data_IF_783171950376
#
_entry.id   IF_783171950376
#
_cell.length_a   1.000
_cell.length_b   1.000
_cell.length_c   1.000
_cell.angle_alpha   90.00
_cell.angle_beta   90.00
_cell.angle_gamma   90.00
#
_symmetry.space_group_name_H-M   'P 1'
#
loop_
_entity.id
_entity.type
_entity.pdbx_description
1 polymer ?
#
# COMPACT_ATOMS: atom_id res chain seq x y z
N UNK A 1 -3.30 5.65 34.69
CA UNK A 1 -3.01 6.66 35.11
C UNK A 1 -3.96 7.87 33.99
N UNK A 2 -4.19 8.77 34.75
CA UNK A 2 -4.63 9.48 33.85
C UNK A 2 -4.65 10.74 34.11
N UNK A 3 -4.89 12.26 32.95
CA UNK A 3 -3.94 13.20 32.69
C UNK A 3 -5.23 13.95 33.07
N UNK A 4 -5.01 15.61 33.32
CA UNK A 4 -5.87 16.57 33.13
C UNK A 4 -6.49 16.75 32.19
N UNK A 5 -5.89 16.76 30.98
CA UNK A 5 -6.39 16.79 29.21
C UNK A 5 -7.36 15.45 28.75
N UNK A 6 -7.40 14.61 29.81
CA UNK A 6 -8.37 13.43 29.44
C UNK A 6 -7.60 12.05 29.06
N UNK A 7 -6.55 12.45 28.80
CA UNK A 7 -5.54 11.40 28.33
C UNK A 7 -5.75 10.12 29.03
N UNK A 8 -5.49 8.68 28.81
CA UNK A 8 -5.36 7.93 29.93
C UNK A 8 -4.20 6.63 29.15
N UNK A 9 -3.64 6.14 30.06
CA UNK A 9 -2.91 5.50 30.08
C UNK A 9 -2.96 3.89 31.01
N UNK A 10 -2.92 2.99 30.37
CA UNK A 10 -3.49 1.76 31.54
C UNK A 10 -2.17 0.55 31.03
N UNK A 11 -1.62 0.15 31.63
CA UNK A 11 -0.19 -0.46 31.47
C UNK A 11 1.01 -0.69 32.17
N UNK A 12 1.79 -1.17 31.99
CA UNK A 12 3.06 -1.52 32.73
C UNK A 12 3.86 0.29 32.68
N UNK A 13 4.79 0.64 34.26
CA UNK A 13 5.41 1.25 34.21
C UNK A 13 6.83 1.09 34.97
N UNK A 14 7.86 1.66 34.06
CA UNK A 14 9.45 1.44 34.81
C UNK A 14 9.99 2.50 35.07
N UNK A 15 10.11 2.83 36.35
CA UNK A 15 11.17 4.27 36.84
C UNK A 15 9.85 5.50 36.17
N UNK A 16 8.72 5.33 36.58
CA UNK A 16 7.87 6.46 36.35
C UNK A 16 7.51 6.62 34.44
N UNK A 17 8.29 6.04 33.41
CA UNK A 17 8.02 5.86 32.17
C UNK A 17 7.15 4.37 32.14
N UNK A 18 6.29 4.62 30.80
CA UNK A 18 5.14 3.54 30.22
C UNK A 18 6.24 2.66 30.07
N UNK A 19 6.28 1.52 30.27
CA UNK A 19 6.97 -0.02 29.97
C UNK A 19 5.90 -1.15 29.61
N UNK A 20 6.87 -2.05 28.88
CA UNK A 20 5.57 -3.30 28.82
C UNK A 20 5.12 -3.26 27.79
N UNK A 21 3.62 -4.01 28.50
CA UNK A 21 2.08 -3.51 27.49
C UNK A 21 1.72 -2.70 27.80
N UNK A 22 1.21 -1.97 27.33
CA UNK A 22 -0.18 -0.92 27.66
C UNK A 22 -1.10 -0.51 26.78
N UNK A 23 -2.21 0.54 26.90
CA UNK A 23 -3.22 1.02 26.05
C UNK A 23 -3.08 2.58 26.61
N UNK A 24 -2.95 3.38 25.68
CA UNK A 24 -2.76 5.15 25.41
C UNK A 24 -4.13 4.62 24.67
N UNK A 25 -5.15 5.98 25.64
CA UNK A 25 -6.18 6.66 24.60
C UNK A 25 -5.74 8.02 24.73
N UNK A 26 -5.77 8.68 23.33
CA UNK A 26 -5.79 10.48 23.59
C UNK A 26 -7.51 10.67 23.71
N UNK A 27 -7.43 12.21 23.70
CA UNK A 27 -8.37 13.05 24.06
C UNK A 27 -9.34 13.07 23.39
N UNK A 28 -8.77 13.13 21.82
CA UNK A 28 -9.67 12.58 20.81
C UNK A 28 -10.16 11.56 20.68
N UNK A 29 -10.20 10.61 21.05
CA UNK A 29 -10.81 9.09 21.24
C UNK A 29 -10.24 8.33 20.42
N UNK A 30 -8.54 8.57 20.11
CA UNK A 30 -7.60 7.67 19.59
C UNK A 30 -7.33 6.90 20.60
N UNK A 31 -6.63 5.73 19.78
CA UNK A 31 -6.32 5.07 20.97
C UNK A 31 -5.05 3.82 20.47
N UNK A 32 -3.87 3.63 21.10
CA UNK A 32 -2.77 2.81 20.99
C UNK A 32 -3.02 1.69 22.06
N UNK A 33 -2.75 0.49 21.71
CA UNK A 33 -2.52 -0.88 22.26
C UNK A 33 -1.22 -1.90 21.72
N UNK A 34 -0.09 -2.11 22.80
CA UNK A 34 0.91 -2.23 21.79
C UNK A 34 2.25 -2.21 23.24
N UNK A 35 3.04 -2.49 22.57
CA UNK A 35 4.63 -2.87 23.26
C UNK A 35 5.18 -0.95 23.46
N UNK A 36 5.55 -0.93 24.74
CA UNK A 36 6.04 0.33 24.99
C UNK A 36 7.72 0.23 25.77
N UNK A 37 7.87 1.11 25.22
CA UNK A 37 9.85 0.68 25.78
C UNK A 37 10.22 2.06 26.29
N UNK A 38 10.31 2.71 27.59
CA UNK A 38 10.82 4.19 27.90
C UNK A 38 9.63 5.25 27.30
N UNK A 39 8.64 5.10 27.46
CA UNK A 39 7.40 5.68 27.05
C UNK A 39 7.40 5.56 25.94
N UNK A 40 8.07 5.16 24.91
CA UNK A 40 7.57 5.08 23.03
C UNK A 40 7.01 3.64 23.06
N UNK A 41 6.14 3.79 21.90
CA UNK A 41 5.53 2.74 21.63
C UNK A 41 6.74 2.22 20.40
N UNK A 42 6.47 0.52 20.47
CA UNK A 42 7.45 -0.24 20.63
C UNK A 42 7.17 -1.71 20.09
N UNK A 43 7.46 -2.58 19.53
CA UNK A 43 7.56 -3.41 18.97
C UNK A 43 5.98 -4.04 18.19
N UNK A 44 5.13 -4.38 18.83
CA UNK A 44 3.52 -5.21 18.17
C UNK A 44 2.51 -4.28 18.67
N UNK A 45 1.60 -3.70 18.16
CA UNK A 45 0.78 -2.69 18.21
C UNK A 45 -0.34 -2.59 17.42
N UNK A 46 -1.40 -2.08 18.07
CA UNK A 46 -2.04 -1.81 17.05
C UNK A 46 -2.94 0.18 17.51
N UNK A 47 -3.07 1.13 16.42
CA UNK A 47 -3.06 1.98 16.61
C UNK A 47 -4.88 2.09 15.94
N UNK A 48 -5.51 2.99 16.48
CA UNK A 48 -7.02 3.42 16.16
C UNK A 48 -7.17 4.48 16.29
N UNK A 49 -7.75 5.43 15.19
CA UNK A 49 -8.77 6.67 15.55
C UNK A 49 -10.13 6.26 15.19
N UNK A 50 -10.81 7.12 15.72
CA UNK A 50 -11.81 7.42 16.00
C UNK A 50 -13.03 7.09 14.84
N UNK A 51 -12.28 7.89 13.53
CA UNK A 51 -12.90 7.46 12.20
C UNK A 51 -13.03 6.40 11.34
N UNK A 52 -12.37 5.88 12.59
CA UNK A 52 -12.00 4.10 11.95
C UNK A 52 -10.66 4.21 11.04
N UNK A 53 -9.85 4.58 11.17
CA UNK A 53 -8.58 4.21 10.55
C UNK A 53 -8.01 3.63 11.33
N UNK A 54 -7.08 2.19 10.84
CA UNK A 54 -6.43 1.31 12.02
C UNK A 54 -4.79 1.16 11.35
N UNK A 55 -3.94 0.99 12.12
CA UNK A 55 -2.79 0.39 11.83
C UNK A 55 -2.47 -0.52 13.03
N UNK A 56 -1.96 -1.72 12.30
CA UNK A 56 -1.55 -2.99 13.20
C UNK A 56 -0.29 -3.58 12.62
N UNK A 57 0.60 -3.61 13.64
CA UNK A 57 1.81 -4.22 12.63
C UNK A 57 3.18 -3.79 13.72
N UNK A 58 3.96 -3.56 13.45
CA UNK A 58 5.57 -3.17 14.19
C UNK A 58 5.48 -1.80 14.06
N UNK A 59 5.87 -1.43 15.16
CA UNK A 59 6.02 -0.15 15.79
C UNK A 59 7.72 0.10 16.00
N UNK A 60 8.69 1.06 16.15
CA UNK A 60 9.63 1.79 15.90
C UNK A 60 9.51 3.37 16.48
N UNK A 61 10.01 3.70 17.78
CA UNK A 61 9.98 4.75 18.25
C UNK A 61 8.83 5.64 18.32
N UNK A 62 7.61 5.34 17.91
CA UNK A 62 5.92 5.90 18.12
C UNK A 62 5.63 5.61 16.55
N UNK A 63 6.41 5.08 15.68
CA UNK A 63 5.75 5.40 14.61
C UNK A 63 5.79 3.89 13.38
N UNK A 64 4.80 3.34 12.78
CA UNK A 64 4.80 2.43 12.19
C UNK A 64 6.17 2.16 11.36
N UNK A 65 6.56 1.12 11.63
CA UNK A 65 8.00 0.70 11.12
C UNK A 65 8.01 -1.09 11.00
N UNK A 66 8.23 -1.48 9.78
CA UNK A 66 8.54 -2.88 9.64
C UNK A 66 7.47 -3.51 8.94
N UNK A 67 6.38 -4.47 9.03
CA UNK A 67 5.73 -5.42 8.77
C UNK A 67 4.38 -4.48 9.31
N UNK A 68 3.13 -4.28 8.59
CA UNK A 68 2.03 -3.96 8.66
C UNK A 68 0.58 -4.04 8.30
N UNK A 69 -0.22 -3.61 8.81
CA UNK A 69 -1.47 -3.42 7.97
C UNK A 69 -2.17 -2.51 8.38
N UNK A 70 -2.58 -1.58 7.40
CA UNK A 70 -3.10 -0.35 7.50
C UNK A 70 -4.79 -0.77 6.82
N UNK A 71 -5.78 -0.43 7.59
CA UNK A 71 -7.09 -0.15 7.20
C UNK A 71 -7.71 1.67 7.28
N UNK A 72 -8.10 2.23 6.07
CA UNK A 72 -8.01 3.49 6.07
C UNK A 72 -10.26 3.44 6.70
N UNK A 73 -10.40 4.92 6.66
CA UNK A 73 -11.71 5.23 7.15
C UNK A 73 -12.78 4.66 6.03
N UNK A 74 -12.08 5.10 4.49
CA UNK A 74 -12.93 4.36 3.49
C UNK A 74 -12.96 3.21 2.75
N UNK A 75 -11.98 2.58 3.62
CA UNK A 75 -12.50 1.34 2.99
C UNK A 75 -11.16 0.66 2.32
N UNK A 76 -10.29 1.10 2.15
CA UNK A 76 -8.82 0.76 1.26
C UNK A 76 -8.30 0.30 2.32
N UNK A 77 -7.59 -0.60 2.19
CA UNK A 77 -6.50 -1.60 2.92
C UNK A 77 -4.93 -1.71 2.40
N UNK A 78 -4.17 -1.72 3.39
CA UNK A 78 -2.75 -2.10 2.58
C UNK A 78 -2.42 -2.93 3.56
N UNK A 79 -1.27 -4.43 3.17
CA UNK A 79 -0.42 -4.91 3.97
C UNK A 79 0.83 -4.87 3.30
N UNK A 80 2.13 -4.51 3.86
CA UNK A 80 3.33 -4.69 3.21
C UNK A 80 4.05 -3.81 4.68
N UNK A 81 5.20 -3.23 4.20
CA UNK A 81 6.61 -3.08 4.83
C UNK A 81 6.27 -1.55 5.24
N UNK A 82 6.45 -0.98 6.71
CA UNK A 82 6.55 0.62 6.74
C UNK A 82 7.80 0.99 7.16
N UNK A 83 8.06 1.96 6.88
CA UNK A 83 9.63 2.90 7.46
C UNK A 83 8.88 4.46 7.87
N UNK A 84 9.16 4.56 9.39
CA UNK A 84 8.69 5.84 9.16
C UNK A 84 7.15 6.55 9.14
N UNK A 85 6.32 5.24 9.55
CA UNK A 85 4.85 5.48 8.92
C UNK A 85 4.48 5.58 6.87
N UNK A 86 5.67 5.54 6.60
CA UNK A 86 5.51 5.45 4.92
C UNK A 86 5.27 4.12 4.36
N UNK A 87 4.56 3.69 3.76
CA UNK A 87 4.57 2.55 3.14
C UNK A 87 5.62 2.25 1.98
N UNK A 88 6.25 1.50 1.99
CA UNK A 88 7.90 0.95 1.43
C UNK A 88 7.53 -0.59 1.44
N UNK A 89 9.32 -0.81 0.19
CA UNK A 89 9.54 -2.18 -0.13
C UNK A 89 7.96 -2.84 -0.90
N UNK A 90 7.95 -4.04 -0.69
CA UNK A 90 6.82 -5.38 -0.81
C UNK A 90 5.51 -4.77 0.26
N UNK A 91 4.37 -4.81 -1.01
CA UNK A 91 2.76 -4.27 -0.07
C UNK A 91 1.84 -5.23 -1.17
N UNK A 92 0.97 -4.92 -0.61
CA UNK A 92 -0.57 -5.46 -1.39
C UNK A 92 -1.49 -3.85 -0.52
N UNK A 93 -1.68 -2.88 -1.62
CA UNK A 93 -3.18 -2.36 -1.74
C UNK A 93 -4.54 -2.52 -2.27
N UNK A 94 -5.56 -2.59 -1.51
CA UNK A 94 -6.99 -3.19 -1.72
C UNK A 94 -7.58 -2.10 -2.25
N UNK A 95 -8.00 -1.48 -2.84
CA UNK A 95 -9.15 -0.08 -3.19
C UNK A 95 -10.48 -0.95 -2.51
N UNK A 96 -11.07 0.10 -1.66
CA UNK A 96 -12.40 -0.15 -1.48
C UNK A 96 -13.57 -0.96 -2.58
N UNK A 97 -13.05 -0.15 -3.99
CA UNK A 97 -13.85 -0.54 -5.22
C UNK A 97 -13.54 -2.20 -5.26
N UNK A 98 -12.49 -2.53 -4.96
CA UNK A 98 -12.12 -4.17 -4.97
C UNK A 98 -10.71 -4.33 -6.17
N UNK A 99 -10.28 -2.80 -6.69
CA UNK A 99 -8.85 -2.64 -7.47
C UNK A 99 -7.41 -3.19 -6.65
N UNK A 100 -6.93 -4.08 -6.80
CA UNK A 100 -5.88 -4.68 -6.06
C UNK A 100 -4.44 -3.90 -6.80
N UNK A 101 -3.47 -3.90 -6.53
CA UNK A 101 -2.12 -3.76 -6.30
C UNK A 101 -0.86 -4.24 -5.49
N UNK A 102 -0.29 -5.28 -6.37
CA UNK A 102 1.23 -5.96 -5.59
C UNK A 102 2.01 -5.47 -6.17
N UNK A 103 2.87 -5.14 -5.21
CA UNK A 103 3.99 -4.64 -5.73
C UNK A 103 5.07 -3.94 -4.77
N UNK A 104 6.06 -2.86 -5.49
CA UNK A 104 7.00 -2.06 -4.92
C UNK A 104 6.56 -0.82 -4.77
N UNK A 105 6.75 -0.19 -3.33
CA UNK A 105 6.52 0.99 -2.65
C UNK A 105 7.62 1.85 -2.33
N UNK A 106 7.78 3.18 -2.78
CA UNK A 106 8.61 4.35 -2.39
C UNK A 106 7.87 5.45 -1.66
N UNK A 107 7.96 5.88 -0.75
CA UNK A 107 7.42 7.11 0.22
C UNK A 107 5.56 6.67 0.02
N UNK A 108 5.32 5.95 0.06
CA UNK A 108 3.72 5.70 -0.36
C UNK A 108 3.18 5.67 -1.68
N UNK A 109 4.31 5.63 -2.53
CA UNK A 109 3.55 5.60 -3.96
C UNK A 109 3.67 4.18 -4.81
N UNK A 110 3.54 3.79 -5.71
CA UNK A 110 3.65 2.27 -6.01
C UNK A 110 4.64 3.22 -7.16
N UNK A 111 5.66 1.83 -7.44
CA UNK A 111 7.08 2.01 -7.93
C UNK A 111 7.72 0.51 -8.03
N UNK A 112 8.71 0.80 -8.90
CA UNK A 112 9.48 -0.69 -9.36
C UNK A 112 8.40 -1.37 -9.93
N UNK A 113 8.37 -2.98 -9.91
CA UNK A 113 7.95 -4.25 -10.01
C UNK A 113 6.67 -3.78 -9.59
N UNK A 114 4.93 -4.24 -10.29
CA UNK A 114 3.72 -4.62 -9.69
C UNK A 114 3.05 -4.91 -10.86
N UNK A 115 2.19 -5.81 -9.92
CA UNK A 115 0.78 -6.01 -10.75
C UNK A 115 -0.47 -4.88 -10.25
N UNK A 116 -1.04 -4.89 -11.44
CA UNK A 116 -2.67 -4.00 -10.85
C UNK A 116 -3.39 -4.75 -11.59
N UNK A 117 -4.44 -5.36 -10.24
CA UNK A 117 -5.89 -5.93 -11.21
C UNK A 117 -6.94 -5.20 -10.95
N UNK A 118 -7.51 -5.03 -12.20
CA UNK A 118 -9.11 -4.18 -11.98
C UNK A 118 -10.51 -4.85 -11.62
N UNK A 119 -11.19 -4.52 -11.13
CA UNK A 119 -12.36 -5.00 -10.41
C UNK A 119 -13.20 -6.03 -11.85
N UNK A 120 -13.10 -5.36 -12.93
CA UNK A 120 -13.47 -5.98 -14.04
C UNK A 120 -12.55 -7.31 -15.03
N UNK A 121 -11.29 -7.57 -14.06
CA UNK A 121 -10.60 -8.12 -14.58
C UNK A 121 -9.51 -8.35 -15.52
N UNK A 122 -9.48 -7.13 -15.40
CA UNK A 122 -8.81 -6.49 -16.41
C UNK A 122 -7.01 -6.43 -15.64
N UNK A 123 -5.82 -6.87 -16.17
CA UNK A 123 -4.65 -7.12 -15.48
C UNK A 123 -3.09 -6.43 -15.78
N UNK A 124 -2.48 -5.91 -15.12
CA UNK A 124 -1.03 -5.01 -15.73
C UNK A 124 0.18 -5.29 -14.92
N UNK A 125 0.86 -5.76 -15.67
CA UNK A 125 1.73 -6.19 -14.64
C UNK A 125 3.62 -5.91 -15.60
N UNK A 126 4.04 -5.07 -14.69
CA UNK A 126 5.26 -4.49 -15.25
C UNK A 126 5.44 -3.21 -14.14
N UNK A 127 6.27 -2.51 -14.95
CA UNK A 127 7.01 -1.28 -14.13
C UNK A 127 5.75 -0.07 -13.99
N UNK A 128 6.53 0.11 -13.03
CA UNK A 128 5.69 1.37 -11.91
C UNK A 128 6.59 2.53 -11.86
N UNK A 129 6.07 3.98 -12.14
CA UNK A 129 7.02 5.07 -11.48
C UNK A 129 5.71 6.42 -10.85
N UNK A 130 5.94 6.64 -9.86
CA UNK A 130 4.99 7.58 -9.59
C UNK A 130 3.89 7.35 -9.63
N UNK A 131 3.24 5.87 -9.37
CA UNK A 131 1.97 5.47 -9.23
C UNK A 131 1.39 5.05 -10.68
N UNK A 132 2.15 5.28 -12.02
CA UNK A 132 1.93 4.78 -13.10
C UNK A 132 2.58 3.81 -13.66
N UNK A 133 2.02 2.98 -14.68
CA UNK A 133 2.34 2.30 -15.28
C UNK A 133 3.36 2.83 -16.49
N UNK A 134 4.89 2.50 -16.46
CA UNK A 134 5.74 3.06 -17.57
C UNK A 134 6.67 1.66 -17.78
N UNK A 135 7.82 2.11 -18.66
CA UNK A 135 8.26 1.24 -19.14
C UNK A 135 7.98 -0.20 -19.50
N UNK A 136 8.59 -1.21 -19.35
CA UNK A 136 8.29 -2.66 -20.11
C UNK A 136 6.94 -3.59 -18.87
N UNK A 137 5.82 -3.52 -19.54
CA UNK A 137 5.04 -4.00 -19.23
C UNK A 137 4.30 -5.21 -19.76
N UNK A 138 3.21 -5.72 -19.44
CA UNK A 138 2.40 -6.87 -20.27
C UNK A 138 0.82 -6.42 -19.74
N UNK A 139 0.12 -6.20 -20.39
CA UNK A 139 -1.52 -5.77 -20.18
C UNK A 139 -2.20 -7.02 -20.64
N UNK A 140 -3.40 -7.60 -20.03
CA UNK A 140 -4.31 -8.54 -20.15
C UNK A 140 -5.61 -7.77 -19.90
N UNK A 141 -6.25 -7.84 -21.07
CA UNK A 141 -7.62 -8.03 -21.09
C UNK A 141 -8.48 -8.23 -20.46
N UNK A 142 -9.65 -8.17 -20.59
CA UNK A 142 -10.76 -9.08 -20.13
C UNK A 142 -11.38 -9.46 -21.65
N UNK A 143 -11.55 -9.27 -22.68
CA UNK A 143 -11.57 -9.84 -24.13
C UNK A 143 -10.55 -10.92 -24.12
N UNK A 144 -9.39 -11.23 -23.64
CA UNK A 144 -8.33 -12.37 -23.53
C UNK A 144 -7.37 -11.65 -24.77
N UNK A 145 -7.30 -10.36 -25.10
CA UNK A 145 -6.28 -9.62 -25.51
C UNK A 145 -5.17 -9.62 -24.66
N UNK A 146 -3.56 -9.64 -25.35
CA UNK A 146 -2.37 -9.36 -24.19
C UNK A 146 -1.84 -8.07 -25.05
N UNK A 147 -1.76 -7.06 -24.08
CA UNK A 147 -0.27 -6.66 -24.98
C UNK A 147 0.90 -6.93 -24.23
N UNK A 148 1.73 -7.01 -24.83
CA UNK A 148 3.19 -6.80 -24.12
C UNK A 148 4.25 -5.61 -24.80
N UNK A 149 4.56 -5.16 -24.06
CA UNK A 149 5.46 -3.74 -24.48
C UNK A 149 5.87 -2.65 -23.96
N UNK A 150 6.23 -1.34 -24.16
CA UNK A 150 6.17 -0.07 -23.94
C UNK A 150 5.33 0.54 -23.30
N UNK A 151 5.40 1.27 -21.83
CA UNK A 151 4.35 1.94 -21.80
C UNK A 151 4.97 3.50 -21.24
N UNK A 152 3.95 4.36 -21.26
CA UNK A 152 4.65 5.73 -20.88
C UNK A 152 3.18 6.05 -20.07
N UNK A 153 3.14 6.65 -19.05
CA UNK A 153 2.15 7.00 -18.14
C UNK A 153 0.56 6.62 -18.34
N UNK A 154 0.80 5.14 -18.24
CA UNK A 154 -0.16 3.91 -18.56
C UNK A 154 -0.83 4.06 -20.06
N UNK A 155 -0.30 4.50 -20.91
CA UNK A 155 -0.40 4.33 -22.03
C UNK A 155 0.29 3.83 -23.10
N UNK A 156 -0.39 2.56 -23.84
CA UNK A 156 0.93 1.95 -24.72
C UNK A 156 1.88 2.82 -25.67
N UNK A 157 3.17 2.90 -25.46
CA UNK A 157 4.01 3.52 -26.11
C UNK A 157 4.81 2.99 -27.05
N UNK A 158 6.27 3.23 -27.69
CA UNK A 158 6.54 2.77 -28.44
C UNK A 158 7.04 1.52 -29.44
N UNK A 159 7.51 0.65 -28.37
CA UNK A 159 7.40 -0.56 -29.54
C UNK A 159 6.56 -2.32 -28.51
N UNK A 160 6.32 -2.66 -29.26
CA UNK A 160 4.55 -3.54 -28.53
C UNK A 160 4.17 -4.66 -29.53
N UNK A 161 3.90 -5.72 -28.91
CA UNK A 161 3.15 -6.55 -29.25
C UNK A 161 1.74 -6.80 -29.26
N UNK A 162 0.20 -6.46 -29.72
CA UNK A 162 -0.72 -7.00 -28.90
C UNK A 162 -1.17 -8.41 -29.54
N UNK A 163 -1.55 -9.76 -28.85
CA UNK A 163 -1.40 -10.70 -28.81
C UNK A 163 -3.15 -11.01 -29.06
N UNK A 164 -3.78 -11.71 -30.00
CA UNK A 164 -5.14 -11.55 -29.76
C UNK A 164 -5.74 -13.26 -29.62
N UNK A 165 -6.89 -13.51 -29.63
CA UNK A 165 -7.19 -15.08 -29.20
C UNK A 165 -7.21 -15.86 -29.96
N UNK A 166 -7.48 -15.79 -31.40
CA UNK A 166 -7.67 -16.24 -32.69
C UNK A 166 -5.83 -16.52 -32.73
N UNK A 167 -5.13 -16.34 -32.64
CA UNK A 167 -3.54 -16.58 -32.66
C UNK A 167 -2.92 -15.17 -33.17
N UNK A 168 -3.51 -14.70 -33.84
CA UNK A 168 -2.97 -13.19 -34.72
C UNK A 168 -2.33 -12.56 -33.45
N UNK A 169 -1.65 -11.53 -33.76
CA UNK A 169 -0.88 -10.16 -33.48
C UNK A 169 -0.20 -9.25 -34.71
N UNK A 170 -0.34 -8.24 -33.63
CA UNK A 170 0.18 -7.36 -34.23
C UNK A 170 1.54 -6.18 -33.67
N UNK A 171 2.47 -6.21 -34.16
CA UNK A 171 3.71 -6.24 -33.74
C UNK A 171 4.65 -4.88 -34.56
N UNK A 172 4.52 -3.87 -33.75
CA UNK A 172 5.34 -2.51 -34.24
C UNK A 172 5.04 -1.75 -33.27
N UNK A 173 5.07 -0.42 -33.90
CA UNK A 173 5.07 0.73 -33.10
C UNK A 173 3.60 1.01 -32.49
N UNK A 174 3.88 1.97 -31.53
CA UNK A 174 2.93 2.20 -30.59
C UNK A 174 2.41 3.70 -30.29
N UNK A 175 1.40 4.52 -30.27
CA UNK A 175 1.56 5.91 -29.93
C UNK A 175 -0.08 5.93 -28.99
N UNK A 176 0.23 6.39 -28.28
CA UNK A 176 -1.22 6.86 -27.04
C UNK A 176 -2.60 6.05 -27.59
N UNK A 177 -1.89 4.45 -26.79
CA UNK A 177 -2.63 3.30 -26.93
C UNK A 177 -3.07 2.97 -28.09
N UNK A 178 -2.64 3.85 -29.81
CA UNK A 178 -3.10 2.95 -30.82
C UNK A 178 -1.90 2.84 -31.95
N UNK A 179 -1.89 1.36 -32.21
CA UNK A 179 -1.06 1.32 -33.19
C UNK A 179 -0.81 1.66 -34.51
N UNK A 180 0.53 2.40 -34.76
CA UNK A 180 0.79 2.68 -36.33
C UNK A 180 1.59 2.21 -37.61
N UNK A 181 2.38 0.86 -36.82
CA UNK A 181 2.51 0.02 -37.80
C UNK A 181 3.96 -0.23 -37.48
#
# INVERSE_FOLDING_TARGET
YTWANGERYEGDFVNGEQHGKGVFTWSDGSCYEGDYDHGKQTGKGVYSQRDGECYRGDFVDGLPSGRGFFFWADGDRYEGDFIEGKRTGKGVFIHKGGDCYYGDFVEGIKHGKGIYIWTDGERYEGDFVNGQCTGKGVFFYKNGNRYEGDFVNGCKEGYGTMYYPDGQYDTGRWHDDNFMG
#
